data_IF_554632966541
#
_entry.id   IF_554632966541
#
_cell.length_a   1.000
_cell.length_b   1.000
_cell.length_c   1.000
_cell.angle_alpha   90.00
_cell.angle_beta   90.00
_cell.angle_gamma   90.00
#
_symmetry.space_group_name_H-M   'P 1'
#
loop_
_entity.id
_entity.type
_entity.pdbx_description
1 polymer ?
#
# COMPACT_ATOMS: atom_id res chain seq x y z
N UNK A 1 -8.26 -21.13 19.37
CA UNK A 1 -7.07 -20.32 18.77
C UNK A 1 -6.15 -20.90 17.86
N UNK A 2 -5.80 -21.62 17.54
CA UNK A 2 -5.28 -22.63 16.70
C UNK A 2 -6.02 -22.91 15.31
N UNK A 3 -7.31 -23.19 15.69
CA UNK A 3 -8.43 -23.31 14.56
C UNK A 3 -8.69 -21.96 13.62
N UNK A 4 -8.74 -21.03 14.20
CA UNK A 4 -8.75 -19.11 13.77
C UNK A 4 -7.28 -18.73 13.39
N UNK A 5 -6.39 -19.06 13.74
CA UNK A 5 -4.99 -18.85 12.98
C UNK A 5 -5.03 -19.56 11.83
N UNK A 6 -5.50 -21.08 11.86
CA UNK A 6 -5.35 -21.92 10.35
C UNK A 6 -6.37 -21.12 9.62
N UNK A 7 -7.51 -20.72 9.85
CA UNK A 7 -8.17 -19.97 9.29
C UNK A 7 -7.58 -18.59 8.95
N UNK A 8 -7.10 -17.71 9.52
CA UNK A 8 -6.06 -16.78 8.89
C UNK A 8 -5.08 -17.07 8.30
N UNK A 9 -4.29 -18.19 8.36
CA UNK A 9 -3.45 -18.73 7.19
C UNK A 9 -4.06 -18.70 5.82
N UNK A 10 -4.14 -17.64 5.00
CA UNK A 10 -4.48 -17.85 3.82
C UNK A 10 -5.52 -16.75 3.59
N UNK A 11 -6.05 -16.40 4.79
CA UNK A 11 -7.07 -15.26 4.71
C UNK A 11 -7.24 -13.70 5.09
N UNK A 12 -5.58 -13.86 6.03
CA UNK A 12 -5.10 -12.88 6.28
C UNK A 12 -3.45 -12.67 5.05
N UNK A 13 -3.83 -11.70 4.47
CA UNK A 13 -2.66 -11.02 3.71
C UNK A 13 -1.19 -10.96 4.19
N UNK A 14 -0.59 -12.23 4.47
CA UNK A 14 0.51 -11.95 5.23
C UNK A 14 1.48 -11.20 4.59
N UNK A 15 1.90 -10.16 4.47
CA UNK A 15 3.05 -8.67 3.71
C UNK A 15 4.34 -9.18 3.93
N UNK A 16 4.75 -9.02 2.75
CA UNK A 16 6.23 -9.07 2.53
C UNK A 16 6.94 -10.28 2.38
N UNK A 17 6.10 -11.53 2.02
CA UNK A 17 6.28 -12.62 1.82
C UNK A 17 6.99 -12.89 0.55
N UNK A 18 6.31 -12.09 -0.43
CA UNK A 18 7.26 -11.53 -1.76
C UNK A 18 8.11 -9.89 -1.81
N UNK A 19 8.83 -9.65 -3.18
CA UNK A 19 9.19 -8.88 -3.39
C UNK A 19 8.60 -7.30 -3.79
N UNK A 20 8.27 -6.65 -3.77
CA UNK A 20 7.34 -5.19 -4.39
C UNK A 20 7.52 -5.36 -5.93
N UNK A 21 6.56 -5.53 -6.44
CA UNK A 21 6.99 -5.65 -8.07
C UNK A 21 6.30 -4.44 -8.49
N UNK A 22 6.85 -4.19 -9.61
CA UNK A 22 7.33 -2.50 -10.24
C UNK A 22 6.20 -3.23 -11.87
N UNK A 23 4.57 -2.74 -11.28
CA UNK A 23 3.87 -3.26 -12.43
C UNK A 23 3.46 -2.92 -13.93
N UNK A 24 4.50 -1.59 -13.97
CA UNK A 24 5.09 -1.19 -15.52
C UNK A 24 5.80 -1.85 -16.23
N UNK A 25 6.83 -3.39 -15.54
CA UNK A 25 6.86 -4.35 -16.44
C UNK A 25 6.36 -5.53 -16.83
N UNK A 26 4.97 -5.55 -16.11
CA UNK A 26 3.91 -6.56 -16.48
C UNK A 26 2.62 -6.42 -17.31
N UNK A 27 3.07 -5.02 -17.99
CA UNK A 27 1.76 -4.35 -19.01
C UNK A 27 2.29 -4.90 -20.39
N UNK A 28 1.45 -5.09 -20.96
CA UNK A 28 1.35 -5.06 -22.38
C UNK A 28 1.69 -4.23 -23.35
N UNK A 29 2.78 -4.30 -24.33
CA UNK A 29 2.83 -3.74 -25.40
C UNK A 29 2.10 -2.20 -25.51
N UNK A 30 1.80 -1.76 -25.97
CA UNK A 30 0.62 -0.73 -26.31
C UNK A 30 1.51 0.23 -27.31
N UNK A 31 0.29 0.09 -28.52
CA UNK A 31 0.93 1.10 -29.65
C UNK A 31 0.43 2.52 -29.24
N UNK A 32 0.04 2.69 -28.56
CA UNK A 32 -0.44 4.11 -27.67
C UNK A 32 0.49 4.18 -26.57
N UNK A 33 1.57 5.25 -26.40
CA UNK A 33 2.02 5.74 -25.60
C UNK A 33 1.36 6.34 -24.66
N UNK A 34 0.28 7.24 -25.02
CA UNK A 34 -0.58 8.30 -24.38
C UNK A 34 -1.67 7.25 -23.52
N UNK A 35 -2.09 5.36 -23.90
CA UNK A 35 -3.29 5.30 -23.38
C UNK A 35 -2.98 4.98 -21.92
N UNK A 36 -4.38 4.87 -21.35
CA UNK A 36 -4.11 4.38 -19.90
C UNK A 36 -4.13 2.80 -19.88
N UNK A 37 -3.31 2.65 -19.00
CA UNK A 37 -2.92 1.30 -18.82
C UNK A 37 -4.36 0.36 -17.13
N UNK A 38 -5.47 -0.43 -17.55
CA UNK A 38 -6.08 -0.70 -16.55
C UNK A 38 -5.49 -2.00 -15.92
N UNK A 39 -5.28 -1.87 -14.44
CA UNK A 39 -4.66 -3.47 -13.81
C UNK A 39 -5.54 -3.69 -12.65
N UNK A 40 -5.60 -4.88 -12.45
CA UNK A 40 -6.41 -5.24 -11.78
C UNK A 40 -5.81 -6.00 -10.59
N UNK A 41 -6.02 -5.74 -9.56
CA UNK A 41 -4.90 -7.00 -7.87
C UNK A 41 -6.17 -7.46 -7.36
N UNK A 42 -6.21 -8.67 -7.10
CA UNK A 42 -6.95 -9.71 -7.20
C UNK A 42 -6.25 -10.38 -5.85
N UNK A 43 -6.84 -10.12 -4.65
CA UNK A 43 -6.23 -10.41 -3.14
C UNK A 43 -4.76 -9.86 -2.96
N UNK A 44 -4.68 -8.81 -3.52
CA UNK A 44 -3.12 -8.21 -3.42
C UNK A 44 -3.49 -6.73 -3.02
N UNK A 45 -4.12 -6.33 -2.03
CA UNK A 45 -4.63 -5.17 -1.18
C UNK A 45 -3.04 -4.83 -0.82
N UNK A 46 -2.28 -4.52 -1.52
CA UNK A 46 -0.80 -4.15 -0.45
C UNK A 46 -0.05 -2.99 -1.64
N UNK A 47 -0.10 -1.53 -0.60
CA UNK A 47 0.34 -0.75 -1.04
C UNK A 47 1.89 -0.12 -1.56
N UNK A 48 2.56 -1.67 -1.13
CA UNK A 48 3.92 -1.31 -1.77
C UNK A 48 4.14 -1.83 -3.24
N UNK A 49 3.50 -2.49 -3.87
CA UNK A 49 3.61 -2.44 -5.34
C UNK A 49 3.56 -1.05 -5.84
N UNK A 50 2.35 -0.76 -5.32
CA UNK A 50 1.78 0.91 -6.10
C UNK A 50 3.32 1.89 -5.55
N UNK A 51 4.06 1.78 -4.35
CA UNK A 51 5.07 2.31 -3.87
C UNK A 51 6.04 2.35 -4.85
N UNK A 52 6.26 1.01 -4.89
CA UNK A 52 7.26 0.53 -5.80
C UNK A 52 6.83 0.88 -7.33
N UNK A 53 6.30 0.59 -8.22
CA UNK A 53 5.51 1.39 -8.97
C UNK A 53 6.20 3.22 -9.32
N UNK A 54 5.28 3.71 -8.57
CA UNK A 54 5.52 5.57 -8.77
C UNK A 54 6.64 5.32 -8.11
N UNK A 55 7.79 5.05 -7.22
CA UNK A 55 9.24 5.35 -7.31
C UNK A 55 9.79 5.09 -8.32
N UNK A 56 9.68 4.29 -9.71
CA UNK A 56 10.06 4.12 -10.56
C UNK A 56 9.47 4.45 -11.99
N UNK A 57 8.23 5.06 -11.51
CA UNK A 57 7.61 5.47 -12.78
C UNK A 57 8.24 6.98 -13.87
N UNK A 58 9.58 7.27 -13.47
CA UNK A 58 10.61 8.28 -13.73
C UNK A 58 11.28 7.62 -14.71
N UNK A 59 11.81 5.74 -14.62
CA UNK A 59 12.77 5.25 -14.72
C UNK A 59 13.08 4.77 -16.32
N UNK A 60 11.44 5.36 -17.02
CA UNK A 60 10.90 4.79 -18.30
C UNK A 60 9.89 5.93 -19.03
N UNK A 61 9.58 5.41 -20.56
CA UNK A 61 8.08 6.41 -20.91
C UNK A 61 6.85 6.58 -19.61
N UNK A 62 6.46 7.88 -19.98
CA UNK A 62 5.51 7.90 -18.94
C UNK A 62 4.52 7.22 -19.39
N UNK A 63 3.66 6.36 -18.55
CA UNK A 63 2.64 5.41 -18.62
C UNK A 63 1.33 5.92 -17.50
N UNK A 64 0.06 6.31 -17.91
CA UNK A 64 -1.04 6.20 -17.07
C UNK A 64 -1.46 5.04 -16.59
N UNK A 65 -1.33 4.74 -15.65
CA UNK A 65 -1.76 3.55 -14.72
C UNK A 65 -3.69 3.79 -14.12
N UNK A 66 -4.49 2.78 -14.08
CA UNK A 66 -5.50 3.09 -13.32
C UNK A 66 -5.63 1.84 -12.24
N UNK A 67 -4.99 1.59 -11.37
CA UNK A 67 -5.25 0.32 -10.22
C UNK A 67 -6.79 0.41 -10.08
N UNK A 68 -7.14 -0.92 -10.11
CA UNK A 68 -8.00 -1.70 -9.47
C UNK A 68 -8.01 -2.68 -8.57
N UNK A 69 -8.33 -2.90 -7.30
CA UNK A 69 -8.20 -3.84 -6.10
C UNK A 69 -9.59 -4.25 -6.07
N UNK A 70 -9.65 -5.66 -5.93
CA UNK A 70 -10.67 -6.41 -5.70
C UNK A 70 -10.23 -7.50 -4.31
N UNK A 71 -10.69 -7.22 -3.49
CA UNK A 71 -10.76 -8.13 -2.19
C UNK A 71 -11.71 -8.66 -1.64
N UNK A 72 -11.72 -9.60 -0.75
CA UNK A 72 -13.04 -10.26 -0.30
C UNK A 72 -13.39 -9.26 1.33
N UNK A 73 -12.30 -8.91 1.67
CA UNK A 73 -12.66 -8.20 2.70
C UNK A 73 -12.24 -6.72 3.31
N UNK A 74 -12.87 -6.27 3.83
CA UNK A 74 -12.53 -4.28 3.98
C UNK A 74 -11.30 -4.14 4.32
N UNK A 75 -10.25 -5.19 5.68
CA UNK A 75 -8.96 -4.92 6.24
C UNK A 75 -8.05 -4.58 5.95
N UNK A 76 -7.57 -5.75 4.77
CA UNK A 76 -6.39 -5.46 4.13
C UNK A 76 -6.42 -3.90 2.99
N UNK A 77 -7.66 -3.49 2.35
CA UNK A 77 -7.67 -2.63 1.76
C UNK A 77 -7.85 -1.36 2.22
N UNK A 78 -8.48 -1.53 3.84
CA UNK A 78 -8.59 0.46 4.59
C UNK A 78 -6.59 0.09 5.49
N UNK A 79 -6.23 -1.18 5.15
CA UNK A 79 -4.57 -1.29 5.80
C UNK A 79 -4.09 -0.73 4.88
N UNK A 80 -3.68 -1.13 3.19
CA UNK A 80 -3.13 -0.69 2.20
C UNK A 80 -3.41 1.06 2.26
N UNK A 81 -4.88 1.28 2.72
CA UNK A 81 -5.29 2.98 2.44
C UNK A 81 -4.22 3.39 3.13
N UNK A 82 -4.48 3.14 4.73
CA UNK A 82 -3.83 4.05 5.48
C UNK A 82 -2.27 3.94 5.59
N UNK A 83 -1.62 3.19 4.92
CA UNK A 83 -0.23 3.07 4.57
C UNK A 83 -0.01 3.76 3.37
N UNK A 84 -0.44 3.96 2.23
CA UNK A 84 -0.67 4.81 1.16
C UNK A 84 -0.88 6.33 2.09
N UNK A 85 -1.46 6.62 2.97
CA UNK A 85 -1.55 8.11 3.14
C UNK A 85 -0.51 8.10 4.48
N UNK A 86 0.32 7.01 4.65
CA UNK A 86 1.48 7.13 5.97
C UNK A 86 2.50 7.59 5.09
N UNK A 87 2.82 7.17 3.52
CA UNK A 87 3.78 7.53 2.51
C UNK A 87 3.94 8.71 2.14
N UNK A 88 2.53 9.26 1.36
CA UNK A 88 2.27 9.57 0.40
C UNK A 88 2.10 11.50 1.01
N UNK A 89 0.97 11.39 2.30
CA UNK A 89 0.49 12.52 2.81
C UNK A 89 1.68 13.13 3.86
N UNK A 90 1.48 14.63 3.70
CA UNK A 90 2.18 15.33 4.56
C UNK A 90 1.56 16.57 5.41
N UNK A 91 0.65 16.33 6.18
CA UNK A 91 0.04 17.58 6.98
C UNK A 91 1.15 18.73 7.15
N UNK A 92 2.32 17.42 8.01
CA UNK A 92 3.24 18.79 9.35
C UNK A 92 5.09 18.65 8.81
N UNK A 93 5.11 17.30 7.59
CA UNK A 93 6.55 17.58 7.12
C UNK A 93 7.37 16.58 8.07
N UNK A 94 6.91 15.50 8.76
CA UNK A 94 8.27 14.38 8.64
C UNK A 94 8.77 13.90 7.51
N UNK A 95 9.89 14.10 7.53
CA UNK A 95 11.42 13.89 6.64
C UNK A 95 11.13 12.57 6.34
N UNK A 96 11.32 12.40 4.54
CA UNK A 96 10.92 10.98 4.09
C UNK A 96 11.48 9.64 4.76
N UNK A 97 12.58 10.05 5.45
CA UNK A 97 12.96 8.65 6.61
C UNK A 97 12.64 8.80 7.45
N UNK A 98 11.99 9.38 8.29
CA UNK A 98 10.69 9.07 9.20
C UNK A 98 9.40 8.49 9.14
N UNK A 99 9.35 8.89 8.28
CA UNK A 99 7.91 7.71 7.01
C UNK A 99 8.44 6.41 6.94
N UNK A 100 9.56 6.26 6.32
CA UNK A 100 9.84 5.04 5.82
C UNK A 100 10.20 4.45 6.71
N UNK A 101 11.32 4.75 8.39
CA UNK A 101 11.15 4.23 9.30
C UNK A 101 9.93 3.94 10.07
N UNK A 102 8.92 4.19 10.12
CA UNK A 102 7.66 4.03 10.74
C UNK A 102 6.81 3.33 9.72
N UNK A 103 6.98 2.95 8.33
CA UNK A 103 6.41 2.08 7.49
C UNK A 103 7.10 0.79 7.95
N UNK A 104 8.64 0.61 8.12
CA UNK A 104 9.40 -0.52 8.18
C UNK A 104 9.22 -0.99 9.51
N UNK A 105 8.73 -0.21 10.69
CA UNK A 105 8.49 -0.46 12.20
C UNK A 105 7.15 -1.23 12.02
N UNK A 106 6.44 -0.90 11.35
CA UNK A 106 4.59 -0.89 11.14
C UNK A 106 4.95 -2.25 10.46
N UNK A 107 5.93 -3.11 9.96
CA UNK A 107 6.09 -3.94 8.50
C UNK A 107 6.61 -5.44 9.59
N UNK A 108 7.44 -5.14 10.45
CA UNK A 108 8.40 -6.13 11.05
C UNK A 108 8.40 -5.85 12.66
N UNK A 109 7.69 -4.64 13.39
CA UNK A 109 7.73 -4.92 14.47
C UNK A 109 6.50 -5.12 15.39
N UNK A 110 6.28 -5.76 16.68
CA UNK A 110 5.32 -5.94 17.58
C UNK A 110 4.92 -5.02 18.67
N UNK A 111 6.20 -4.07 18.43
CA UNK A 111 5.44 -3.22 19.08
C UNK A 111 6.32 -1.58 18.12
N UNK A 112 5.53 -0.70 18.90
CA UNK A 112 5.57 0.72 18.17
C UNK A 112 6.16 2.08 18.91
N UNK A 113 6.88 2.73 18.69
CA UNK A 113 7.83 3.89 19.07
C UNK A 113 6.60 4.82 19.44
N UNK A 114 6.30 5.56 20.53
CA UNK A 114 5.66 6.62 20.52
C UNK A 114 5.17 7.48 18.61
N UNK A 115 6.25 8.13 18.54
CA UNK A 115 6.21 8.48 17.29
C UNK A 115 5.45 7.86 15.98
N UNK A 116 5.84 6.43 15.62
CA UNK A 116 5.09 5.86 14.69
C UNK A 116 3.74 5.51 14.96
N UNK A 117 3.18 5.57 16.78
CA UNK A 117 2.41 5.75 16.79
C UNK A 117 1.53 6.36 16.63
N UNK A 118 1.78 7.46 16.93
CA UNK A 118 1.44 9.17 16.75
C UNK A 118 1.21 9.44 15.38
N UNK A 119 2.26 9.24 13.85
CA UNK A 119 1.64 9.31 12.81
C UNK A 119 0.43 8.01 12.22
N UNK A 120 0.54 7.03 13.22
CA UNK A 120 -0.33 5.97 12.66
C UNK A 120 -1.64 6.39 12.99
N UNK A 121 -2.21 7.28 14.30
CA UNK A 121 -3.23 7.44 14.70
C UNK A 121 -3.54 8.62 13.85
N UNK A 122 -2.56 9.93 13.12
CA UNK A 122 -3.17 10.73 12.69
C UNK A 122 -3.74 10.24 11.44
N UNK A 123 -2.56 9.37 10.92
CA UNK A 123 -3.33 8.58 9.45
C UNK A 123 -4.74 7.91 9.26
N UNK A 124 -4.91 7.24 10.46
CA UNK A 124 -6.03 6.36 10.93
C UNK A 124 -7.45 7.72 11.19
N UNK A 125 -6.63 8.52 11.53
CA UNK A 125 -8.24 9.81 12.06
C UNK A 125 -8.44 10.04 10.70
N UNK A 126 -7.38 10.14 9.82
CA UNK A 126 -7.76 11.02 8.79
C UNK A 126 -8.58 9.90 7.15
N UNK A 127 -8.35 8.48 7.39
CA UNK A 127 -9.15 7.39 6.76
C UNK A 127 -10.33 7.28 7.20
N UNK A 128 -10.60 7.76 8.42
CA UNK A 128 -11.90 7.53 8.91
C UNK A 128 -12.49 8.54 8.68
N UNK A 129 -12.07 9.97 8.47
CA UNK A 129 -13.07 10.76 7.86
C UNK A 129 -13.16 10.43 6.52
N UNK A 130 -12.51 10.16 5.74
CA UNK A 130 -12.85 9.80 4.23
C UNK A 130 -13.64 8.79 4.17
N UNK A 131 -13.94 7.90 4.81
CA UNK A 131 -14.62 6.45 4.83
C UNK A 131 -16.22 6.87 5.54
N UNK A 132 -16.39 7.66 5.99
CA UNK A 132 -17.63 8.18 6.92
C UNK A 132 -18.26 9.06 6.62
N UNK A 133 -17.82 9.88 5.80
CA UNK A 133 -18.46 10.96 5.09
C UNK A 133 -19.17 10.55 4.05
#
# INVERSE_FOLDING_TARGET
MAAALEEAVGTVCWWGLSPAIDLRLHLPPDPDPSAEAPVLLVGAAEGRHLLMTAARARRGPPRAITLFVAEQSPEPVARQLLFLLLALEAPERPRPAARAAAILELLGSGSLRAGTAALLRGAAGRLRRWVSA
#
